data_IF_977079300743
#
_entry.id   IF_977079300743
#
_cell.length_a   1.000
_cell.length_b   1.000
_cell.length_c   1.000
_cell.angle_alpha   90.00
_cell.angle_beta   90.00
_cell.angle_gamma   90.00
#
_symmetry.space_group_name_H-M   'P 1'
#
loop_
_entity.id
_entity.type
_entity.pdbx_description
1 polymer ?
#
# COMPACT_ATOMS: atom_id res chain seq x y z
N UNK A 1 22.69 12.62 -19.76
CA UNK A 1 23.10 11.82 -18.45
C UNK A 1 21.65 10.55 -18.39
N UNK A 2 22.09 9.25 -17.47
CA UNK A 2 20.93 8.00 -18.10
C UNK A 2 20.53 8.56 -16.31
N UNK A 3 19.30 8.68 -16.57
CA UNK A 3 18.23 8.65 -15.16
C UNK A 3 18.60 7.25 -14.74
N UNK A 4 18.01 7.21 -13.29
CA UNK A 4 18.05 5.75 -13.15
C UNK A 4 16.17 5.69 -12.76
N UNK A 5 15.91 4.55 -12.83
CA UNK A 5 14.96 3.48 -12.01
C UNK A 5 14.20 4.24 -10.96
N UNK A 6 12.87 4.39 -10.74
CA UNK A 6 12.72 4.78 -9.70
C UNK A 6 12.39 3.50 -8.55
N UNK A 7 13.02 4.74 -6.85
CA UNK A 7 12.95 3.57 -5.91
C UNK A 7 11.71 3.13 -5.50
N UNK A 8 11.85 1.94 -4.84
CA UNK A 8 11.10 1.47 -3.94
C UNK A 8 10.06 2.27 -3.13
N UNK A 9 8.67 2.47 -3.02
CA UNK A 9 8.22 3.19 -2.05
C UNK A 9 8.70 2.16 -0.10
N UNK A 10 8.72 3.20 0.76
CA UNK A 10 9.00 2.68 1.98
C UNK A 10 7.38 2.67 2.73
N UNK A 11 6.85 1.96 1.95
CA UNK A 11 4.80 1.88 3.40
C UNK A 11 5.15 2.06 4.38
N UNK A 12 4.39 1.89 4.79
CA UNK A 12 3.31 2.13 6.51
C UNK A 12 2.03 2.14 6.30
N UNK A 13 1.32 0.70 7.05
CA UNK A 13 -0.17 0.66 7.11
C UNK A 13 -0.56 0.96 8.48
N UNK A 14 -1.73 1.53 8.64
CA UNK A 14 -2.28 2.35 9.91
C UNK A 14 -4.01 1.97 9.99
N UNK A 15 -4.28 1.94 10.48
CA UNK A 15 -5.51 1.86 10.77
C UNK A 15 -5.81 3.32 10.64
N UNK A 16 -6.99 3.81 9.95
CA UNK A 16 -7.19 4.94 9.58
C UNK A 16 -8.40 5.57 11.08
N UNK A 17 -8.23 6.92 11.01
CA UNK A 17 -8.71 7.37 12.77
C UNK A 17 -10.25 7.30 12.29
N UNK A 18 -10.41 7.33 13.24
CA UNK A 18 -12.27 6.58 14.32
C UNK A 18 -12.27 5.48 13.71
N UNK A 19 -11.42 4.33 12.97
CA UNK A 19 -11.84 3.31 12.74
C UNK A 19 -12.21 3.03 11.29
N UNK A 20 -12.28 3.22 10.72
CA UNK A 20 -13.39 4.12 9.15
C UNK A 20 -12.31 3.40 8.19
N UNK A 21 -10.95 2.59 8.18
CA UNK A 21 -10.19 2.09 6.90
C UNK A 21 -8.80 1.93 7.91
N UNK A 22 -8.43 1.74 6.46
CA UNK A 22 -6.61 1.34 6.57
C UNK A 22 -6.23 2.79 5.82
N UNK A 23 -5.60 3.51 6.91
CA UNK A 23 -4.68 4.26 6.25
C UNK A 23 -2.98 3.94 5.77
N UNK A 24 -2.56 3.89 4.06
CA UNK A 24 -1.64 3.92 3.30
C UNK A 24 -0.35 4.82 3.41
N UNK A 25 0.25 5.26 4.33
CA UNK A 25 1.15 5.95 4.04
C UNK A 25 2.67 5.73 3.18
N UNK A 26 3.18 6.15 1.98
CA UNK A 26 4.84 6.02 1.90
C UNK A 26 5.73 7.18 1.65
N UNK A 27 6.92 7.16 1.61
CA UNK A 27 7.82 7.46 0.79
C UNK A 27 9.15 7.01 0.01
N UNK A 28 9.62 7.87 -0.94
CA UNK A 28 10.51 7.91 -1.69
C UNK A 28 12.00 8.06 -1.06
N UNK A 29 13.08 7.57 -1.46
CA UNK A 29 14.51 7.78 -1.19
C UNK A 29 15.06 8.11 -2.65
N UNK A 30 14.66 9.64 -3.02
CA UNK A 30 14.92 10.25 -4.60
C UNK A 30 16.25 10.68 -4.43
N UNK A 31 16.81 10.53 -5.68
CA UNK A 31 18.27 11.48 -5.74
C UNK A 31 18.23 12.29 -6.88
N UNK A 32 18.98 13.11 -7.06
CA UNK A 32 18.95 14.23 -8.69
C UNK A 32 18.51 13.71 -9.77
N UNK A 33 18.82 12.20 -9.92
CA UNK A 33 19.62 11.46 -11.37
C UNK A 33 18.02 10.75 -11.78
N UNK A 34 17.06 10.51 -10.52
CA UNK A 34 15.71 9.88 -10.71
C UNK A 34 15.00 10.81 -11.40
N UNK A 35 13.86 10.32 -12.53
CA UNK A 35 12.87 10.92 -13.28
C UNK A 35 11.62 10.90 -12.57
N UNK A 36 11.17 12.48 -12.67
CA UNK A 36 9.48 12.54 -11.81
C UNK A 36 8.85 11.02 -11.64
N UNK A 37 7.95 11.16 -10.42
CA UNK A 37 7.04 9.94 -10.45
C UNK A 37 5.66 10.49 -10.55
N UNK A 38 5.28 9.94 -11.84
CA UNK A 38 4.00 10.26 -11.92
C UNK A 38 2.85 9.83 -11.50
N UNK A 39 3.37 8.61 -11.49
CA UNK A 39 2.18 7.74 -10.47
C UNK A 39 2.25 6.55 -9.38
N UNK A 40 1.38 6.07 -8.93
CA UNK A 40 1.71 5.22 -7.89
C UNK A 40 0.60 3.51 -8.00
N UNK A 41 1.04 2.35 -8.29
CA UNK A 41 0.32 1.47 -8.28
C UNK A 41 -0.24 0.37 -6.83
N UNK A 42 -0.83 0.20 -6.66
CA UNK A 42 -1.22 -0.44 -5.15
C UNK A 42 -1.84 -1.66 -5.19
N UNK A 43 -1.40 -2.50 -4.46
CA UNK A 43 -1.69 -3.87 -4.77
C UNK A 43 -2.25 -4.42 -3.20
N UNK A 44 -3.27 -4.90 -2.89
CA UNK A 44 -3.61 -5.77 -2.07
C UNK A 44 -4.18 -7.06 -1.68
N UNK A 45 -4.07 -7.79 -0.40
CA UNK A 45 -4.03 -9.41 -0.54
C UNK A 45 -4.55 -9.61 0.94
N UNK A 46 -5.70 -10.04 1.24
CA UNK A 46 -6.68 -10.48 2.48
C UNK A 46 -6.07 -12.10 2.45
N UNK A 47 -5.21 -12.38 3.75
CA UNK A 47 -4.57 -13.50 4.07
C UNK A 47 -5.82 -14.46 4.32
N UNK A 48 -5.66 -15.91 3.71
CA UNK A 48 -6.33 -16.98 3.59
C UNK A 48 -5.41 -17.82 4.55
N UNK A 49 -5.68 -18.72 5.55
CA UNK A 49 -4.35 -19.25 6.55
C UNK A 49 -4.59 -20.52 5.38
N UNK A 50 -5.44 -21.21 4.25
CA UNK A 50 -5.99 -22.43 4.20
C UNK A 50 -4.82 -22.45 2.54
N UNK A 51 -4.24 -21.30 1.90
CA UNK A 51 -4.17 -20.82 0.81
C UNK A 51 -2.56 -20.74 1.01
N UNK A 52 -1.46 -21.65 0.17
CA UNK A 52 -0.33 -21.17 -0.12
C UNK A 52 -0.09 -19.71 -0.60
N UNK A 53 0.35 -18.96 -0.05
CA UNK A 53 1.02 -17.27 -0.60
C UNK A 53 1.68 -17.64 -1.80
N UNK A 54 1.12 -16.52 -3.28
CA UNK A 54 1.70 -16.75 -4.41
C UNK A 54 0.92 -15.39 -5.28
N UNK A 55 1.55 -15.24 -6.08
CA UNK A 55 1.47 -13.74 -6.85
C UNK A 55 0.33 -13.58 -7.40
N UNK A 56 -0.64 -14.86 -7.29
CA UNK A 56 -2.23 -14.73 -7.94
C UNK A 56 -3.00 -14.20 -6.74
N UNK A 57 -2.35 -14.40 -6.01
CA UNK A 57 -3.91 -13.40 -4.79
C UNK A 57 -3.69 -12.00 -4.33
N UNK A 58 -2.47 -11.41 -5.27
CA UNK A 58 -2.34 -9.91 -4.86
C UNK A 58 -3.83 -9.12 -6.17
N UNK A 59 -4.01 -8.18 -5.12
CA UNK A 59 -4.99 -7.52 -6.47
C UNK A 59 -4.62 -6.14 -6.33
N UNK A 60 -4.43 -5.74 -7.67
CA UNK A 60 -4.43 -4.54 -8.04
C UNK A 60 -5.91 -3.77 -7.46
N UNK A 61 -5.30 -2.82 -6.67
CA UNK A 61 -6.86 -2.01 -6.50
C UNK A 61 -6.53 -0.51 -6.61
N UNK A 62 -5.64 -0.28 -7.68
CA UNK A 62 -5.77 1.38 -8.36
C UNK A 62 -4.59 1.76 -8.82
N UNK A 63 -4.34 2.62 -9.43
CA UNK A 63 -3.50 3.48 -9.40
C UNK A 63 -4.06 4.89 -8.75
N UNK A 64 -3.00 5.34 -8.50
CA UNK A 64 -2.96 7.02 -7.77
C UNK A 64 -2.03 7.95 -8.78
N UNK A 65 -2.66 9.13 -9.23
CA UNK A 65 -1.22 10.14 -9.88
C UNK A 65 -0.92 10.45 -8.31
N UNK A 66 0.44 10.72 -9.02
CA UNK A 66 1.45 11.63 -7.69
C UNK A 66 1.31 12.65 -7.29
N UNK A 67 1.11 12.79 -5.65
CA UNK A 67 1.19 14.24 -4.81
C UNK A 67 2.28 14.08 -4.09
N UNK A 68 2.40 15.25 -3.29
CA UNK A 68 3.45 15.62 -2.57
C UNK A 68 3.83 14.45 -1.21
N UNK A 69 5.33 13.74 -1.26
CA UNK A 69 5.33 13.22 0.03
C UNK A 69 5.79 13.70 1.29
N UNK A 70 4.96 12.63 2.03
CA UNK A 70 4.59 11.86 1.68
C UNK A 70 3.51 11.34 1.72
N UNK A 71 2.91 10.29 0.82
CA UNK A 71 1.63 10.55 0.51
C UNK A 71 0.72 9.37 1.17
N UNK A 72 -0.52 9.80 1.14
CA UNK A 72 -1.64 8.82 1.67
C UNK A 72 -2.52 8.81 1.21
N UNK A 73 -2.90 7.79 1.33
CA UNK A 73 -4.92 7.20 1.17
C UNK A 73 -5.47 6.34 2.23
N UNK A 74 -6.40 6.64 2.60
CA UNK A 74 -7.52 5.63 3.26
C UNK A 74 -8.35 5.13 2.29
N UNK A 75 -7.80 3.24 2.74
CA UNK A 75 -8.86 2.36 1.90
C UNK A 75 -9.93 2.34 2.88
N UNK A 76 -11.75 2.32 2.38
CA UNK A 76 -12.52 1.50 3.35
C UNK A 76 -13.01 0.32 2.74
N UNK A 77 -13.86 0.02 3.48
CA UNK A 77 -14.91 -1.34 3.05
C UNK A 77 -13.75 -2.72 3.37
N UNK A 78 -13.48 -2.55 4.48
CA UNK A 78 -12.46 -3.87 5.02
C UNK A 78 -13.09 -4.55 6.36
N UNK A 79 -13.51 -5.63 6.25
CA UNK A 79 -14.21 -6.40 7.37
C UNK A 79 -13.27 -7.37 8.48
N UNK A 80 -13.29 -6.53 10.11
CA UNK A 80 -12.77 -7.02 10.73
C UNK A 80 -12.85 -8.37 11.48
N UNK A 81 -11.38 -8.67 12.13
CA UNK A 81 -10.78 -10.23 12.19
C UNK A 81 -9.96 -10.49 10.64
N UNK A 82 -9.97 -10.26 9.94
CA UNK A 82 -8.69 -10.68 8.65
C UNK A 82 -7.55 -9.96 8.95
N UNK A 83 -6.78 -10.58 8.49
CA UNK A 83 -5.58 -9.59 8.01
C UNK A 83 -5.36 -9.26 6.69
N UNK A 84 -4.92 -7.91 6.43
CA UNK A 84 -4.57 -7.69 5.41
C UNK A 84 -2.77 -7.10 4.23
N UNK A 85 -2.71 -7.67 3.67
CA UNK A 85 -1.11 -7.15 2.72
C UNK A 85 -1.54 -5.80 2.06
N UNK A 86 -0.61 -5.33 1.89
CA UNK A 86 -0.62 -4.02 0.71
C UNK A 86 1.20 -4.15 0.41
N UNK A 87 0.91 -3.63 -1.20
CA UNK A 87 2.48 -3.24 -1.46
C UNK A 87 2.00 -2.13 -2.02
N UNK A 88 2.74 -1.22 -2.91
CA UNK A 88 2.93 -0.34 -3.48
C UNK A 88 4.50 -0.22 -4.52
N UNK A 89 4.02 0.37 -6.03
CA UNK A 89 5.45 0.76 -6.63
C UNK A 89 4.80 1.85 -7.20
N UNK A 90 6.24 2.69 -7.60
CA UNK A 90 5.66 3.93 -8.09
C UNK A 90 5.91 3.70 -9.54
N UNK A 91 5.75 4.64 -10.49
CA UNK A 91 5.32 4.90 -12.14
C UNK A 91 5.89 6.21 -12.03
N UNK A 92 7.74 5.98 -13.10
CA UNK A 92 7.65 7.82 -13.43
C UNK A 92 7.31 7.83 -14.89
N UNK A 93 7.56 9.56 -14.52
CA UNK A 93 6.98 10.04 -16.36
C UNK A 93 7.54 9.26 -17.66
N UNK A 94 8.51 8.21 -17.33
CA UNK A 94 9.32 7.40 -18.53
C UNK A 94 8.02 6.02 -18.55
N UNK A 95 7.04 5.77 -17.51
CA UNK A 95 6.50 4.47 -17.36
C UNK A 95 7.53 3.92 -16.87
N UNK A 96 8.56 3.28 -16.16
CA UNK A 96 9.45 2.71 -15.85
C UNK A 96 8.83 2.80 -14.39
N UNK A 97 8.79 0.92 -14.38
CA UNK A 97 8.72 1.03 -12.43
C UNK A 97 9.95 0.42 -11.85
N UNK A 98 9.29 1.06 -10.31
CA UNK A 98 9.99 0.58 -9.05
C UNK A 98 9.78 -0.41 -8.58
N UNK A 99 10.93 -1.77 -8.24
CA UNK A 99 10.48 -2.50 -7.36
C UNK A 99 9.45 -2.14 -6.57
N UNK A 100 8.48 -3.02 -5.84
CA UNK A 100 7.37 -3.07 -4.89
C UNK A 100 7.94 -2.49 -3.44
N UNK A 101 7.66 -2.01 -2.81
CA UNK A 101 7.59 -1.85 -1.48
C UNK A 101 7.61 -3.30 -0.92
N UNK A 102 8.34 -3.41 0.56
CA UNK A 102 8.21 -4.16 1.51
C UNK A 102 6.90 -4.29 1.65
N UNK A 103 5.91 -5.35 1.98
CA UNK A 103 4.98 -6.08 2.23
C UNK A 103 4.31 -4.88 3.68
N UNK A 104 3.51 -3.96 3.90
CA UNK A 104 2.84 -3.56 5.19
C UNK A 104 1.78 -4.65 5.25
N UNK A 105 1.75 -5.01 6.47
CA UNK A 105 0.71 -5.88 7.20
C UNK A 105 -0.57 -5.03 8.32
N UNK A 106 -1.53 -5.44 7.99
CA UNK A 106 -2.33 -5.29 9.08
C UNK A 106 -3.69 -5.99 9.65
N UNK A 107 -3.59 -6.97 10.74
CA UNK A 107 -4.70 -7.28 11.63
C UNK A 107 -6.11 -6.14 11.93
N UNK A 108 -6.74 -6.35 11.27
CA UNK A 108 -7.74 -5.69 11.78
C UNK A 108 -8.95 -6.71 12.93
N UNK A 109 -8.94 -6.00 13.79
CA UNK A 109 -9.34 -6.33 15.27
C UNK A 109 -10.87 -6.25 14.87
N UNK A 110 -11.88 -7.12 15.54
CA UNK A 110 -13.35 -6.93 15.63
C UNK A 110 -13.59 -6.26 17.19
N UNK A 111 -14.67 -5.42 16.66
CA UNK A 111 -15.17 -4.82 18.06
C UNK A 111 -15.62 -5.34 18.91
N UNK A 112 -15.15 -5.19 19.98
CA UNK A 112 -15.51 -5.93 21.42
C UNK A 112 -16.91 -6.31 21.68
N UNK A 113 -17.14 -7.16 21.22
CA UNK A 113 -19.07 -7.11 22.10
C UNK A 113 -19.01 -6.46 23.13
N UNK A 114 -19.46 -5.68 23.58
CA UNK A 114 -19.93 -4.87 24.67
C UNK A 114 -21.35 -5.33 25.45
N UNK A 115 -20.92 -6.87 26.02
CA UNK A 115 -22.36 -7.55 26.61
C UNK A 115 -22.65 -6.53 27.64
N UNK A 116 -23.73 -5.61 27.17
CA UNK A 116 -24.50 -5.31 28.83
C UNK A 116 -25.10 -6.60 29.59
N UNK A 117 -24.60 -6.82 30.39
CA UNK A 117 -25.70 -7.77 31.50
C UNK A 117 -26.75 -6.82 32.22
#
# INVERSE_FOLDING_TARGET
MYEMVPAAPKLRVQLADAGKGIQLTWSLDTTSDMAAIESYQLYAYQENKNVPVNSSLWKNIGKLEALPLPMACTLTQFTAGHTYHFLVRAIDVYKRYSAFSNPGTIHLRTPATVNLS
#
